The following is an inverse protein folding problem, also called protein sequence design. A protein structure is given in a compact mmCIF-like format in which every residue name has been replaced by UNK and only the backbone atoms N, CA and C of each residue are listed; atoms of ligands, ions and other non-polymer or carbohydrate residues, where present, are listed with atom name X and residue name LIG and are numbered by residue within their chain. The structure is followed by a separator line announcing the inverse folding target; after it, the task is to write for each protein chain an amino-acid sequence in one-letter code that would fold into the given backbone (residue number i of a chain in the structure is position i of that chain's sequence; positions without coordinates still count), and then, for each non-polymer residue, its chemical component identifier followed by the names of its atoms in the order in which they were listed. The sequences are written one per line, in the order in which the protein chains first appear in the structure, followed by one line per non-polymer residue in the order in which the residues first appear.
data_IF_422098535238
#
_entry.id   IF_422098535238
#
_cell.length_a   1.000
_cell.length_b   1.000
_cell.length_c   1.000
_cell.angle_alpha   90.00
_cell.angle_beta   90.00
_cell.angle_gamma   90.00
#
_symmetry.space_group_name_H-M   'P 1'
#
loop_
_entity.id
_entity.type
_entity.pdbx_description
1 polymer ?
#
# COMPACT_ATOMS: atom_id res chain seq x y z
N UNK A 1 70.26 -121.55 112.21
CA UNK A 1 68.78 -121.37 111.92
C UNK A 1 68.31 -120.05 111.81
N UNK A 2 68.87 -119.15 111.91
CA UNK A 2 68.18 -118.04 111.79
C UNK A 2 68.44 -117.18 110.93
N UNK A 3 69.52 -117.29 109.79
CA UNK A 3 69.53 -116.75 108.87
C UNK A 3 68.95 -117.39 107.14
N UNK A 4 68.57 -118.45 107.37
CA UNK A 4 67.64 -118.95 106.47
C UNK A 4 66.33 -118.69 106.09
N UNK A 5 65.40 -118.40 107.71
CA UNK A 5 64.58 -118.01 107.69
C UNK A 5 64.14 -116.26 107.14
N UNK A 6 65.74 -115.49 107.36
CA UNK A 6 65.57 -114.07 106.99
C UNK A 6 65.80 -114.15 105.61
N UNK A 7 66.55 -115.41 104.42
CA UNK A 7 67.11 -115.27 103.15
C UNK A 7 65.64 -115.53 102.91
N UNK A 8 64.28 -116.63 102.83
CA UNK A 8 63.56 -116.46 102.70
C UNK A 8 62.39 -115.89 102.51
N UNK A 9 62.21 -115.17 103.67
CA UNK A 9 61.28 -113.86 103.70
C UNK A 9 62.03 -112.73 103.01
N UNK A 10 63.30 -112.25 102.76
CA UNK A 10 63.60 -111.79 101.13
C UNK A 10 63.46 -112.17 100.29
N UNK A 11 63.44 -113.30 99.79
CA UNK A 11 63.23 -113.79 98.53
C UNK A 11 61.55 -113.84 98.46
N UNK A 12 60.65 -113.97 99.21
CA UNK A 12 59.48 -113.83 99.03
C UNK A 12 59.16 -112.37 98.89
N UNK A 13 59.40 -111.56 100.01
CA UNK A 13 59.24 -110.25 99.62
C UNK A 13 60.01 -109.88 98.54
N UNK A 14 60.55 -109.95 97.75
CA UNK A 14 61.35 -109.73 96.26
C UNK A 14 60.52 -110.14 95.09
N UNK A 15 59.70 -111.73 95.35
CA UNK A 15 58.83 -112.21 94.57
C UNK A 15 57.92 -111.27 94.33
N UNK A 16 56.93 -111.02 95.59
CA UNK A 16 56.28 -110.12 95.66
C UNK A 16 56.64 -108.63 95.10
N UNK A 17 57.32 -108.01 95.35
CA UNK A 17 57.74 -106.64 94.37
C UNK A 17 58.10 -106.72 93.26
N UNK A 18 58.17 -107.87 92.74
CA UNK A 18 58.46 -108.59 91.22
C UNK A 18 57.07 -108.67 90.61
N UNK A 19 56.23 -109.24 90.80
CA UNK A 19 54.75 -109.71 90.92
C UNK A 19 54.32 -108.23 90.60
N UNK A 20 54.52 -107.51 91.90
CA UNK A 20 53.42 -106.29 91.81
C UNK A 20 54.16 -104.87 90.54
N UNK A 21 55.39 -105.02 90.43
CA UNK A 21 55.74 -104.54 89.41
C UNK A 21 55.21 -104.46 88.24
N UNK A 22 55.64 -105.94 87.79
CA UNK A 22 55.02 -106.66 86.31
C UNK A 22 53.76 -106.07 86.53
N UNK A 23 52.81 -106.11 87.31
CA UNK A 23 51.34 -106.12 86.89
C UNK A 23 50.93 -104.53 86.92
N UNK A 24 51.71 -103.72 87.97
CA UNK A 24 51.75 -102.47 87.43
C UNK A 24 52.34 -102.12 86.31
N UNK A 25 52.95 -102.46 85.55
CA UNK A 25 53.68 -102.02 84.22
C UNK A 25 52.52 -102.42 83.34
N UNK A 26 52.60 -103.83 83.25
CA UNK A 26 51.03 -104.49 82.15
C UNK A 26 49.81 -103.49 82.71
N UNK A 27 49.92 -102.90 83.37
CA UNK A 27 48.62 -101.92 83.57
C UNK A 27 49.26 -100.47 83.08
N UNK A 28 49.83 -99.83 83.44
CA UNK A 28 50.44 -98.97 82.75
C UNK A 28 50.72 -98.78 81.24
N UNK A 29 51.28 -100.31 80.71
CA UNK A 29 51.66 -100.16 79.37
C UNK A 29 49.95 -100.24 78.34
N UNK A 30 49.06 -100.99 79.45
CA UNK A 30 47.50 -101.71 78.97
C UNK A 30 47.04 -99.76 78.62
N UNK A 31 46.93 -98.95 79.80
CA UNK A 31 46.56 -97.82 79.98
C UNK A 31 46.89 -96.47 78.76
N UNK A 32 48.35 -96.77 78.28
CA UNK A 32 49.29 -96.28 77.52
C UNK A 32 48.57 -96.16 76.31
N UNK A 33 48.44 -97.81 75.68
CA UNK A 33 48.11 -98.12 75.00
C UNK A 33 46.37 -98.02 74.22
N UNK A 34 45.76 -97.99 75.54
CA UNK A 34 44.32 -97.33 75.50
C UNK A 34 44.19 -96.07 75.00
N UNK A 35 45.03 -95.73 75.61
CA UNK A 35 45.01 -93.97 75.11
C UNK A 35 45.95 -93.25 74.15
N UNK A 36 46.53 -94.11 73.41
CA UNK A 36 47.30 -93.90 72.19
C UNK A 36 45.55 -94.44 70.99
N UNK A 37 45.08 -95.33 71.66
CA UNK A 37 44.00 -95.94 70.13
C UNK A 37 43.03 -95.06 70.60
N UNK A 38 42.90 -94.51 71.72
CA UNK A 38 41.51 -93.24 71.73
C UNK A 38 42.04 -91.95 70.87
N UNK A 39 43.26 -91.71 71.10
CA UNK A 39 43.71 -90.27 70.63
C UNK A 39 43.78 -90.73 69.30
N UNK A 40 44.17 -92.13 68.45
CA UNK A 40 44.08 -92.25 67.15
C UNK A 40 42.58 -91.88 66.50
N UNK A 41 41.74 -92.35 67.18
CA UNK A 41 40.49 -92.37 67.14
C UNK A 41 40.26 -91.16 67.01
N UNK A 42 40.20 -90.53 68.10
CA UNK A 42 39.47 -88.97 67.93
C UNK A 42 40.30 -88.16 66.78
N UNK A 43 41.33 -88.15 66.74
CA UNK A 43 42.42 -87.67 65.61
C UNK A 43 41.96 -87.72 64.29
N UNK A 44 41.57 -89.55 63.93
CA UNK A 44 41.12 -89.96 62.71
C UNK A 44 39.27 -89.53 62.64
N UNK A 45 38.79 -89.35 63.21
CA UNK A 45 37.58 -89.03 63.36
C UNK A 45 37.38 -87.36 63.36
N UNK A 46 38.15 -86.24 63.80
CA UNK A 46 38.29 -84.80 63.47
C UNK A 46 38.59 -84.71 62.71
N UNK A 47 39.52 -85.45 61.98
CA UNK A 47 40.30 -85.03 60.45
C UNK A 47 39.24 -85.43 59.35
N UNK A 48 38.54 -86.83 59.90
CA UNK A 48 37.52 -86.83 58.74
C UNK A 48 36.48 -86.40 58.75
N UNK A 49 35.59 -85.40 59.64
CA UNK A 49 34.94 -84.50 59.68
C UNK A 49 35.22 -83.33 59.59
N UNK A 50 36.62 -82.38 59.18
CA UNK A 50 37.09 -81.54 58.78
C UNK A 50 36.91 -81.30 57.30
N UNK A 51 37.83 -82.71 57.12
CA UNK A 51 37.45 -83.06 55.31
C UNK A 51 36.21 -83.00 54.47
N UNK A 52 35.03 -83.51 55.38
CA UNK A 52 33.85 -83.35 55.21
C UNK A 52 33.46 -82.00 55.09
N UNK A 53 33.71 -81.08 56.11
CA UNK A 53 32.80 -80.12 56.12
C UNK A 53 33.93 -78.99 55.33
N UNK A 54 35.19 -79.21 54.89
CA UNK A 54 35.37 -78.50 54.21
C UNK A 54 34.94 -79.01 52.33
N UNK A 55 34.86 -80.45 52.06
CA UNK A 55 34.28 -80.51 51.12
C UNK A 55 33.23 -79.60 50.69
N UNK A 56 32.38 -80.12 51.73
CA UNK A 56 30.47 -79.81 51.55
C UNK A 56 30.94 -77.97 51.26
N UNK A 57 31.41 -76.92 52.09
CA UNK A 57 31.91 -75.70 52.59
C UNK A 57 32.29 -74.83 51.15
N UNK A 58 33.48 -75.85 50.48
CA UNK A 58 34.24 -75.60 49.22
C UNK A 58 32.73 -75.71 47.78
N UNK A 59 31.79 -77.19 48.16
CA UNK A 59 30.62 -77.07 47.31
C UNK A 59 29.97 -75.95 47.26
N UNK A 60 29.75 -75.53 48.72
CA UNK A 60 28.53 -74.61 48.65
C UNK A 60 29.76 -72.96 48.16
N UNK A 61 30.60 -72.68 48.32
CA UNK A 61 31.04 -71.64 47.64
C UNK A 61 31.31 -71.77 46.60
N UNK A 62 31.24 -73.46 45.67
CA UNK A 62 31.53 -73.28 44.22
C UNK A 62 30.19 -73.08 43.50
N UNK A 63 29.10 -73.70 44.19
CA UNK A 63 27.61 -73.50 44.04
C UNK A 63 26.78 -71.51 43.93
N UNK A 64 27.78 -71.12 45.06
CA UNK A 64 27.29 -69.64 45.07
C UNK A 64 27.91 -68.92 43.77
N UNK A 65 29.45 -69.29 44.12
CA UNK A 65 29.80 -68.60 42.66
C UNK A 65 29.58 -68.82 40.99
N UNK A 66 29.01 -70.16 41.03
CA UNK A 66 28.10 -70.45 39.66
C UNK A 66 26.82 -69.49 39.54
N UNK A 67 25.91 -69.57 40.97
CA UNK A 67 24.74 -68.66 40.85
C UNK A 67 25.13 -67.38 40.82
N UNK A 68 26.33 -66.82 41.14
CA UNK A 68 26.10 -65.33 41.20
C UNK A 68 26.53 -65.04 39.76
N UNK A 69 27.30 -65.88 39.39
CA UNK A 69 28.16 -65.73 37.85
C UNK A 69 26.89 -65.83 36.54
N UNK A 70 25.79 -66.58 37.06
CA UNK A 70 24.69 -66.78 36.03
C UNK A 70 23.54 -65.67 36.17
N UNK A 71 23.32 -65.51 37.91
CA UNK A 71 22.43 -64.25 37.69
C UNK A 71 23.31 -63.13 37.24
N UNK A 72 24.63 -62.51 37.36
CA UNK A 72 25.44 -61.55 36.33
C UNK A 72 25.09 -61.48 34.83
N UNK A 73 25.46 -63.15 34.49
CA UNK A 73 24.76 -63.14 32.98
C UNK A 73 23.65 -62.76 32.45
N UNK A 74 22.66 -62.86 33.51
CA UNK A 74 20.85 -62.76 32.94
C UNK A 74 20.68 -61.58 33.33
N UNK A 75 21.58 -60.60 34.54
CA UNK A 75 21.22 -59.23 34.59
C UNK A 75 21.81 -58.28 33.66
N UNK A 76 22.95 -59.00 33.18
CA UNK A 76 23.58 -58.04 32.13
C UNK A 76 22.91 -58.42 30.82
N UNK A 77 22.05 -59.35 30.00
CA UNK A 77 21.34 -59.31 29.33
C UNK A 77 19.93 -59.18 29.19
N UNK A 78 19.53 -58.43 30.30
CA UNK A 78 18.29 -57.92 30.73
C UNK A 78 18.81 -56.16 30.44
N UNK A 79 19.61 -55.76 31.32
CA UNK A 79 20.20 -54.23 30.67
C UNK A 79 20.61 -54.29 29.14
N UNK A 80 21.18 -55.00 28.31
CA UNK A 80 21.03 -54.92 27.08
C UNK A 80 19.92 -55.07 26.61
N UNK A 81 19.09 -55.61 27.02
CA UNK A 81 17.37 -55.87 25.94
C UNK A 81 16.70 -54.50 26.56
N UNK A 82 16.93 -53.76 27.87
CA UNK A 82 16.19 -53.10 28.23
C UNK A 82 16.94 -51.30 27.58
N UNK A 83 18.18 -51.77 27.17
CA UNK A 83 18.99 -50.58 26.33
C UNK A 83 18.24 -50.39 25.07
N UNK A 84 18.70 -51.85 24.24
CA UNK A 84 17.83 -51.74 22.45
C UNK A 84 16.36 -51.31 22.94
N UNK A 85 15.76 -51.42 23.93
CA UNK A 85 14.06 -51.27 23.86
C UNK A 85 14.35 -49.75 23.96
N UNK A 86 14.75 -49.32 24.59
CA UNK A 86 15.01 -47.77 25.11
C UNK A 86 15.84 -46.89 24.07
N UNK A 87 16.22 -47.63 23.05
CA UNK A 87 17.29 -47.10 21.96
C UNK A 87 15.92 -47.05 21.02
N UNK A 88 15.36 -48.01 20.70
CA UNK A 88 14.10 -48.50 20.01
C UNK A 88 12.96 -47.58 20.13
N UNK A 89 12.75 -47.32 21.28
CA UNK A 89 11.27 -46.28 22.00
C UNK A 89 11.90 -45.11 21.23
N UNK A 90 13.41 -44.79 21.92
CA UNK A 90 13.81 -43.14 21.61
C UNK A 90 13.49 -42.75 19.81
N UNK A 91 14.01 -43.82 18.82
CA UNK A 91 13.96 -44.00 17.80
C UNK A 91 12.81 -43.59 17.27
N UNK A 92 11.73 -44.47 17.66
CA UNK A 92 10.35 -44.39 17.21
C UNK A 92 9.69 -43.42 17.50
N UNK A 93 10.10 -42.21 19.02
CA UNK A 93 9.78 -40.83 19.17
C UNK A 93 9.81 -40.14 18.31
N UNK A 94 11.60 -40.13 18.04
CA UNK A 94 12.14 -38.95 16.31
C UNK A 94 11.55 -39.15 15.66
N UNK A 95 11.19 -40.28 15.14
CA UNK A 95 10.52 -40.28 13.78
C UNK A 95 8.88 -40.14 13.62
N UNK A 96 8.02 -40.08 14.87
CA UNK A 96 7.10 -39.79 15.41
C UNK A 96 7.08 -38.07 15.31
N UNK A 97 7.67 -37.58 15.77
CA UNK A 97 8.09 -35.86 16.18
C UNK A 97 8.26 -35.45 14.68
N UNK A 98 9.31 -36.05 13.96
CA UNK A 98 9.71 -35.68 12.30
C UNK A 98 8.71 -35.54 11.72
N UNK A 99 7.55 -36.93 11.99
CA UNK A 99 6.88 -37.23 10.95
C UNK A 99 5.08 -36.24 10.99
N UNK A 100 5.04 -36.12 12.69
CA UNK A 100 4.31 -34.92 12.63
C UNK A 100 4.73 -33.27 12.60
N UNK A 101 6.35 -33.06 12.70
CA UNK A 101 6.34 -31.75 11.96
C UNK A 101 6.24 -31.22 10.52
N UNK A 102 6.66 -32.26 9.93
CA UNK A 102 6.15 -32.32 8.64
C UNK A 102 4.53 -32.03 8.58
N UNK A 103 3.59 -33.41 9.23
CA UNK A 103 2.90 -33.45 8.69
C UNK A 103 1.82 -31.86 9.06
N UNK A 104 2.15 -31.27 10.25
CA UNK A 104 1.63 -29.72 10.14
C UNK A 104 2.47 -29.05 9.40
N UNK A 105 3.75 -28.74 9.17
CA UNK A 105 4.41 -28.00 8.63
C UNK A 105 4.07 -27.94 7.12
N UNK A 106 3.76 -28.59 6.39
CA UNK A 106 2.81 -29.25 5.20
C UNK A 106 1.74 -28.46 5.36
N UNK A 107 0.45 -28.81 6.17
CA UNK A 107 -0.99 -28.24 6.77
C UNK A 107 -1.13 -26.84 6.89
N UNK A 108 0.42 -26.64 7.72
CA UNK A 108 0.20 -24.58 7.53
C UNK A 108 0.47 -24.15 6.13
N UNK A 109 1.53 -24.14 5.50
CA UNK A 109 1.85 -24.37 3.88
C UNK A 109 0.90 -24.46 3.11
N UNK A 110 0.01 -25.57 3.09
CA UNK A 110 -1.07 -25.33 2.22
C UNK A 110 -2.12 -24.71 2.56
N UNK A 111 -2.56 -24.48 4.02
CA UNK A 111 -3.69 -23.46 4.14
C UNK A 111 -3.23 -21.53 3.72
N UNK A 112 -1.79 -21.54 4.41
CA UNK A 112 -1.12 -20.35 3.83
C UNK A 112 -1.51 -20.06 1.92
N UNK A 113 -0.78 -21.31 1.36
CA UNK A 113 -1.11 -21.13 0.06
C UNK A 113 -2.40 -20.57 -0.46
N UNK A 114 -3.54 -21.38 0.20
CA UNK A 114 -5.16 -21.14 -0.24
C UNK A 114 -5.55 -19.68 0.00
N UNK A 115 -5.00 -19.16 1.28
CA UNK A 115 -5.32 -17.74 2.04
C UNK A 115 -4.59 -16.87 1.05
N UNK A 116 -3.05 -17.52 -0.12
CA UNK A 116 -2.87 -16.25 -0.76
C UNK A 116 -3.42 -16.49 -2.21
N UNK A 117 -3.82 -17.84 -2.37
CA UNK A 117 -4.85 -17.33 -3.54
C UNK A 117 -6.15 -16.66 -3.86
N UNK A 118 -6.68 -16.53 -2.36
CA UNK A 118 -7.90 -15.83 -2.15
C UNK A 118 -8.07 -14.76 -2.10
N UNK A 119 -6.67 -14.46 -0.97
CA UNK A 119 -6.40 -12.83 -1.12
C UNK A 119 -6.23 -12.37 -2.34
N UNK A 120 -5.43 -13.15 -3.08
CA UNK A 120 -4.92 -12.61 -4.75
C UNK A 120 -6.14 -12.42 -5.28
N UNK A 121 -7.35 -13.54 -5.38
CA UNK A 121 -8.25 -13.71 -6.05
C UNK A 121 -9.10 -12.62 -5.74
N UNK A 122 -9.44 -12.24 -4.44
CA UNK A 122 -10.21 -10.76 -3.86
C UNK A 122 -9.65 -9.53 -4.56
N UNK A 123 -8.29 -9.39 -4.45
CA UNK A 123 -7.74 -8.26 -4.24
C UNK A 123 -7.79 -8.07 -6.38
N UNK A 124 -8.18 -9.16 -6.93
CA UNK A 124 -8.10 -8.72 -8.89
C UNK A 124 -9.79 -8.66 -9.02
N UNK A 125 -10.42 -9.26 -7.72
CA UNK A 125 -11.81 -8.97 -7.99
C UNK A 125 -12.54 -7.49 -7.40
N UNK A 126 -11.28 -6.97 -6.44
CA UNK A 126 -12.02 -5.52 -6.06
C UNK A 126 -11.01 -4.70 -6.87
N UNK A 127 -10.15 -4.47 -7.29
CA UNK A 127 -9.47 -4.07 -8.61
C UNK A 127 -10.86 -3.89 -9.96
N UNK A 128 -11.14 -4.70 -10.34
CA UNK A 128 -12.17 -5.17 -11.33
C UNK A 128 -13.82 -4.02 -11.03
N UNK A 129 -13.65 -4.30 -9.95
CA UNK A 129 -15.12 -3.73 -9.67
C UNK A 129 -14.82 -2.20 -9.14
N UNK A 130 -13.61 -2.07 -8.46
CA UNK A 130 -13.31 -0.44 -8.24
C UNK A 130 -13.09 0.20 -9.83
N UNK A 131 -12.29 -0.66 -10.99
CA UNK A 131 -12.40 0.18 -12.54
C UNK A 131 -13.59 -0.05 -12.86
N UNK A 132 -14.73 -1.09 -12.56
CA UNK A 132 -16.09 -0.51 -13.36
C UNK A 132 -16.73 0.75 -12.41
N UNK A 133 -17.20 0.51 -11.12
CA UNK A 133 -17.49 1.93 -10.15
C UNK A 133 -16.63 3.26 -10.86
N UNK A 134 -15.36 3.31 -11.38
CA UNK A 134 -14.66 4.53 -11.92
C UNK A 134 -15.29 4.60 -13.03
N UNK A 135 -15.17 3.86 -14.12
CA UNK A 135 -15.92 3.86 -15.46
C UNK A 135 -17.65 4.10 -15.36
N UNK A 136 -18.33 4.09 -14.58
CA UNK A 136 -19.35 4.34 -14.64
C UNK A 136 -20.10 5.47 -14.12
N UNK A 137 -19.21 5.95 -13.15
CA UNK A 137 -18.93 7.31 -12.43
C UNK A 137 -18.61 8.59 -13.48
N UNK A 138 -17.41 8.11 -14.02
CA UNK A 138 -16.92 8.91 -15.17
C UNK A 138 -17.82 8.81 -16.52
N UNK A 139 -18.62 7.98 -16.65
CA UNK A 139 -19.56 7.54 -18.17
C UNK A 139 -20.72 8.67 -17.60
N UNK A 140 -20.97 8.65 -16.54
CA UNK A 140 -22.26 9.45 -15.53
C UNK A 140 -21.64 10.60 -15.50
N UNK A 141 -20.28 11.28 -15.60
CA UNK A 141 -20.14 12.99 -15.20
C UNK A 141 -19.86 13.57 -16.70
N UNK A 142 -19.17 12.60 -17.72
CA UNK A 142 -18.57 13.28 -18.98
C UNK A 142 -20.12 12.73 -19.58
N UNK A 143 -20.93 12.28 -19.77
CA UNK A 143 -22.93 12.21 -20.51
C UNK A 143 -22.80 13.37 -20.84
N UNK A 144 -23.14 13.96 -19.47
CA UNK A 144 -23.90 15.45 -19.41
C UNK A 144 -23.51 16.28 -19.91
N UNK A 145 -21.98 16.36 -19.28
CA UNK A 145 -20.98 17.56 -19.49
C UNK A 145 -20.91 17.30 -21.21
N UNK A 146 -20.79 16.24 -21.82
CA UNK A 146 -20.51 16.29 -23.05
C UNK A 146 -21.95 16.60 -24.08
N UNK A 147 -22.75 16.35 -23.53
CA UNK A 147 -24.34 16.91 -23.92
C UNK A 147 -24.80 18.46 -23.45
N UNK A 148 -24.75 18.73 -22.25
CA UNK A 148 -23.84 20.49 -22.09
C UNK A 148 -23.20 21.01 -23.00
N UNK A 149 -21.81 20.77 -23.27
CA UNK A 149 -21.05 21.48 -24.31
C UNK A 149 -22.03 21.45 -25.66
N UNK A 150 -22.05 20.39 -26.09
CA UNK A 150 -22.50 20.18 -27.25
C UNK A 150 -23.94 21.22 -27.58
N UNK A 151 -25.18 21.12 -26.27
CA UNK A 151 -26.20 21.86 -26.27
C UNK A 151 -25.81 23.70 -26.31
N UNK A 152 -24.69 24.11 -25.87
CA UNK A 152 -23.70 25.51 -25.59
C UNK A 152 -23.47 25.52 -26.77
N UNK A 153 -23.08 25.13 -27.21
CA UNK A 153 -22.32 25.45 -29.09
C UNK A 153 -23.68 25.28 -29.85
N UNK A 154 -24.52 24.45 -30.16
CA UNK A 154 -25.52 24.53 -30.98
C UNK A 154 -26.19 25.54 -30.73
N UNK A 155 -26.69 26.18 -29.55
CA UNK A 155 -27.24 27.33 -28.64
C UNK A 155 -26.45 28.59 -29.51
N UNK A 156 -25.21 28.93 -29.39
CA UNK A 156 -24.24 29.81 -29.77
C UNK A 156 -24.66 29.78 -31.19
N UNK A 157 -24.34 28.61 -31.71
CA UNK A 157 -24.65 28.35 -33.81
C UNK A 157 -26.04 29.36 -33.77
N UNK A 158 -26.85 28.77 -33.23
CA UNK A 158 -28.31 29.42 -33.41
C UNK A 158 -28.59 30.93 -33.44
N UNK A 159 -27.93 31.32 -32.15
CA UNK A 159 -27.78 32.78 -32.03
C UNK A 159 -27.04 33.82 -32.90
N UNK A 160 -26.01 33.23 -33.08
CA UNK A 160 -25.31 33.80 -34.22
C UNK A 160 -25.56 34.02 -35.46
N UNK A 161 -26.47 32.77 -35.98
CA UNK A 161 -27.78 32.84 -37.15
C UNK A 161 -28.96 33.92 -36.97
N UNK A 162 -29.74 33.72 -36.01
CA UNK A 162 -30.66 34.70 -35.74
C UNK A 162 -29.92 36.16 -35.97
N UNK A 163 -28.98 36.24 -34.64
CA UNK A 163 -28.19 37.53 -35.10
C UNK A 163 -27.39 38.18 -36.44
N UNK A 164 -27.89 37.05 -37.62
CA UNK A 164 -26.97 37.34 -39.21
C UNK A 164 -28.39 37.46 -39.77
N UNK A 165 -29.30 36.50 -39.35
CA UNK A 165 -30.73 36.94 -40.02
C UNK A 165 -31.27 38.51 -39.95
N UNK A 166 -31.52 38.47 -38.80
CA UNK A 166 -32.07 40.20 -38.12
C UNK A 166 -31.37 41.35 -38.82
N UNK A 167 -29.83 40.91 -38.99
CA UNK A 167 -29.26 41.93 -39.54
C UNK A 167 -28.98 41.87 -41.16
N UNK A 168 -29.38 41.04 -41.68
CA UNK A 168 -29.97 40.93 -42.89
C UNK A 168 -31.08 41.20 -43.70
N UNK A 169 -32.22 41.18 -42.39
CA UNK A 169 -33.39 41.51 -42.28
C UNK A 169 -33.64 43.21 -42.28
N UNK A 170 -32.86 43.77 -41.22
CA UNK A 170 -32.89 45.30 -40.77
C UNK A 170 -32.51 45.83 -42.28
N UNK A 171 -30.93 45.40 -42.70
CA UNK A 171 -30.49 45.68 -43.75
C UNK A 171 -31.37 46.20 -45.27
N UNK A 172 -32.08 45.19 -45.19
CA UNK A 172 -32.63 45.08 -46.57
C UNK A 172 -34.35 46.06 -45.77
N UNK A 173 -34.78 46.02 -45.30
CA UNK A 173 -35.84 47.07 -44.84
C UNK A 173 -35.56 48.33 -44.69
N UNK A 174 -33.88 48.39 -44.26
CA UNK A 174 -33.60 50.23 -44.73
C UNK A 174 -32.96 50.09 -45.94
N UNK A 175 -32.96 49.30 -46.89
CA UNK A 175 -32.33 49.55 -48.58
C UNK A 175 -33.25 50.08 -48.93
N UNK A 176 -35.03 48.97 -48.82
CA UNK A 176 -36.17 49.46 -49.43
C UNK A 176 -36.64 50.42 -48.92
N UNK A 177 -36.19 51.11 -48.24
CA UNK A 177 -36.57 52.63 -47.42
C UNK A 177 -36.17 53.64 -48.03
N UNK A 178 -34.48 53.02 -48.22
CA UNK A 178 -34.23 54.40 -48.41
C UNK A 178 -33.87 54.78 -50.08
N UNK A 179 -34.60 53.37 -50.88
CA UNK A 179 -34.33 53.42 -52.25
C UNK A 179 -35.84 53.74 -52.48
N UNK A 180 -36.64 53.92 -51.53
CA UNK A 180 -38.11 54.30 -51.67
C UNK A 180 -38.14 56.03 -51.90
N UNK A 181 -37.19 56.57 -50.57
CA UNK A 181 -36.95 57.80 -50.43
C UNK A 181 -36.09 58.04 -51.33
N UNK A 182 -35.07 57.94 -52.37
CA UNK A 182 -34.71 58.09 -53.16
C UNK A 182 -35.44 58.36 -54.70
N UNK A 183 -36.27 57.30 -55.04
CA UNK A 183 -37.21 57.39 -56.11
C UNK A 183 -37.94 58.46 -55.66
N UNK A 184 -38.62 58.42 -54.78
CA UNK A 184 -39.08 60.18 -54.36
C UNK A 184 -38.76 61.56 -54.78
N UNK A 185 -37.81 61.60 -54.26
CA UNK A 185 -36.88 62.57 -54.39
C UNK A 185 -36.50 62.44 -56.34
N UNK A 186 -35.98 61.94 -56.45
CA UNK A 186 -35.81 61.72 -57.70
C UNK A 186 -37.24 61.91 -58.88
N UNK A 187 -38.03 61.78 -58.56
CA UNK A 187 -39.49 61.96 -59.33
C UNK A 187 -39.76 63.18 -58.50
N UNK A 188 -39.77 63.81 -57.82
CA UNK A 188 -40.20 65.22 -57.34
C UNK A 188 -39.20 66.09 -57.91
N UNK A 189 -37.16 66.09 -58.20
CA UNK A 189 -36.57 66.46 -58.56
C UNK A 189 -37.11 66.56 -59.90
N UNK A 190 -37.26 65.58 -60.99
CA UNK A 190 -37.80 64.86 -62.56
C UNK A 190 -38.38 66.27 -62.72
N UNK A 191 -39.70 66.07 -61.97
CA UNK A 191 -41.02 66.85 -62.33
C UNK A 191 -41.09 68.46 -62.04
N UNK A 192 -40.04 68.65 -61.40
CA UNK A 192 -39.44 70.14 -60.82
C UNK A 192 -38.91 70.44 -62.12
N UNK A 193 -38.01 69.71 -62.71
CA UNK A 193 -36.98 70.01 -63.62
C UNK A 193 -38.01 70.06 -64.97
N UNK A 194 -38.98 69.19 -65.33
CA UNK A 194 -40.00 68.94 -66.60
C UNK A 194 -40.45 70.72 -65.98
N UNK A 195 -40.60 71.22 -64.98
CA UNK A 195 -41.67 72.47 -64.48
C UNK A 195 -40.80 73.53 -65.26
N UNK A 196 -39.60 73.47 -64.86
CA UNK A 196 -38.92 74.29 -65.01
C UNK A 196 -38.46 74.99 -66.66
N UNK A 197 -38.36 73.56 -67.07
CA UNK A 197 -38.20 73.73 -68.60
C UNK A 197 -39.33 74.42 -69.55
N UNK A 198 -40.32 74.10 -69.20
CA UNK A 198 -42.35 74.83 -69.35
C UNK A 198 -41.92 76.41 -69.26
N UNK A 199 -41.28 76.37 -68.32
CA UNK A 199 -40.95 77.97 -67.54
C UNK A 199 -40.34 78.59 -68.98
N UNK A 200 -38.81 78.33 -69.19
CA UNK A 200 -37.76 78.55 -69.68
C UNK A 200 -38.61 78.55 -71.47
N UNK A 201 -39.39 77.80 -71.66
CA UNK A 201 -40.26 77.49 -73.09
C UNK A 201 -40.68 78.82 -73.03
N UNK A 202 -41.70 79.01 -72.32
CA UNK A 202 -42.83 79.60 -72.23
C UNK A 202 -42.02 81.58 -71.98
N UNK A 203 -41.24 81.70 -70.96
CA UNK A 203 -40.44 83.16 -71.00
C UNK A 203 -39.94 83.28 -72.54
N UNK A 204 -39.73 82.46 -73.27
CA UNK A 204 -38.65 83.12 -74.65
C UNK A 204 -37.43 82.36 -74.52
N UNK A 205 -36.19 82.03 -73.41
CA UNK A 205 -35.36 81.82 -73.67
C UNK A 205 -35.05 81.77 -71.80
N UNK A 206 -33.73 80.73 -71.86
CA UNK A 206 -32.81 80.91 -70.62
C UNK A 206 -32.86 81.92 -69.79
N UNK A 207 -32.67 83.03 -70.14
CA UNK A 207 -32.16 84.43 -69.42
C UNK A 207 -33.25 85.16 -68.65
N UNK A 208 -34.34 85.38 -69.72
CA UNK A 208 -35.50 85.77 -69.09
C UNK A 208 -36.06 84.62 -67.88
N UNK A 209 -36.65 83.61 -68.32
CA UNK A 209 -36.60 82.64 -67.31
C UNK A 209 -36.06 82.75 -65.77
N UNK A 210 -34.89 83.09 -65.88
CA UNK A 210 -33.97 83.52 -64.49
C UNK A 210 -34.28 84.56 -64.27
N UNK A 211 -34.18 85.52 -64.81
CA UNK A 211 -34.86 86.86 -64.06
C UNK A 211 -36.30 86.55 -63.60
N UNK A 212 -37.06 86.00 -64.29
CA UNK A 212 -38.53 85.57 -63.28
C UNK A 212 -38.39 84.70 -62.63
N UNK A 213 -37.53 83.93 -62.28
CA UNK A 213 -37.02 83.10 -61.26
C UNK A 213 -36.63 83.76 -59.86
N UNK A 214 -35.53 84.55 -60.40
CA UNK A 214 -34.81 85.46 -59.54
C UNK A 214 -35.94 86.64 -59.15
N UNK A 215 -37.12 87.02 -59.96
CA UNK A 215 -37.79 87.99 -59.34
C UNK A 215 -38.73 87.11 -58.37
N UNK A 216 -39.33 85.71 -58.47
CA UNK A 216 -39.95 84.94 -57.60
C UNK A 216 -39.13 84.68 -56.19
N UNK A 217 -38.03 84.53 -56.47
CA UNK A 217 -37.24 84.41 -55.39
C UNK A 217 -36.26 85.55 -54.62
N UNK A 218 -37.11 86.58 -54.98
CA UNK A 218 -36.53 87.77 -54.09
C UNK A 218 -36.98 88.26 -52.73
N UNK A 219 -38.37 87.83 -52.64
CA UNK A 219 -38.53 88.16 -51.55
C UNK A 219 -37.90 87.22 -50.21
N UNK A 220 -37.64 85.82 -50.73
CA UNK A 220 -36.92 84.80 -49.86
C UNK A 220 -36.10 84.88 -49.67
N UNK A 221 -35.40 85.79 -50.64
CA UNK A 221 -33.47 86.39 -50.41
C UNK A 221 -33.59 87.55 -49.59
N UNK A 222 -34.41 88.05 -49.74
CA UNK A 222 -34.83 89.58 -49.07
C UNK A 222 -35.05 89.28 -47.31
N UNK A 223 -35.93 88.33 -47.36
CA UNK A 223 -36.20 87.68 -45.88
C UNK A 223 -34.97 86.66 -45.02
N UNK A 224 -34.13 86.01 -46.05
CA UNK A 224 -33.40 85.16 -45.38
C UNK A 224 -32.22 86.19 -45.35
N UNK A 225 -31.75 87.68 -46.02
CA UNK A 225 -30.99 88.37 -45.83
C UNK A 225 -31.24 88.97 -44.99
N UNK A 226 -32.27 89.50 -44.68
CA UNK A 226 -32.93 90.41 -43.46
C UNK A 226 -32.76 89.49 -42.17
N UNK A 227 -32.91 88.39 -42.15
CA UNK A 227 -32.94 87.66 -41.35
C UNK A 227 -31.19 87.41 -40.96
N UNK A 228 -30.24 87.09 -42.07
CA UNK A 228 -28.67 87.11 -41.86
C UNK A 228 -28.68 88.68 -40.87
N UNK A 229 -28.64 89.89 -41.31
CA UNK A 229 -28.70 91.11 -41.13
C UNK A 229 -29.40 91.22 -39.87
N UNK A 230 -30.57 90.91 -39.59
CA UNK A 230 -30.92 90.85 -37.94
C UNK A 230 -29.81 89.58 -36.85
N UNK A 231 -29.43 88.71 -37.84
CA UNK A 231 -28.32 88.01 -36.92
C UNK A 231 -26.80 88.59 -36.98
N UNK A 232 -27.13 89.48 -37.90
CA UNK A 232 -25.36 90.52 -37.44
C UNK A 232 -25.48 91.93 -36.13
N UNK A 233 -25.03 90.70 -35.26
CA UNK A 233 -24.71 92.14 -33.72
C UNK A 233 -23.40 92.86 -34.41
N UNK A 234 -23.79 94.37 -34.23
CA UNK A 234 -23.04 95.31 -34.86
C UNK A 234 -21.79 95.37 -33.56
N UNK A 235 -21.08 94.29 -33.44
CA UNK A 235 -20.41 94.81 -32.09
C UNK A 235 -18.68 94.59 -32.19
N UNK A 236 -18.33 94.14 -33.39
CA UNK A 236 -16.84 94.65 -34.14
C UNK A 236 -16.52 95.09 -34.99
N UNK A 237 -16.31 96.24 -35.87
CA UNK A 237 -16.23 97.05 -36.96
C UNK A 237 -14.26 96.56 -37.28
N UNK A 238 -13.64 95.72 -37.79
CA UNK A 238 -12.11 95.07 -37.84
C UNK A 238 -11.60 95.84 -39.03
N UNK A 239 -11.32 97.06 -39.30
CA UNK A 239 -11.19 97.37 -40.59
C UNK A 239 -9.55 96.78 -40.85
N UNK A 240 -9.54 96.23 -41.66
CA UNK A 240 -7.75 95.90 -42.38
C UNK A 240 -7.63 96.76 -43.11
N UNK A 241 -6.78 97.68 -42.72
CA UNK A 241 -5.88 98.58 -43.59
C UNK A 241 -4.47 98.38 -44.14
N UNK A 242 -4.76 97.87 -45.36
CA UNK A 242 -3.43 97.71 -46.19
C UNK A 242 -3.47 99.14 -47.43
N UNK A 243 -2.23 99.35 -46.80
CA UNK A 243 -1.63 100.27 -48.15
C UNK A 243 -2.05 102.18 -48.65
N UNK A 244 -1.58 102.72 -47.86
CA UNK A 244 -2.04 104.34 -48.17
C UNK A 244 -0.45 104.86 -48.78
N UNK A 245 -0.97 105.58 -50.20
CA UNK A 245 0.42 106.19 -50.47
C UNK A 245 0.07 107.65 -50.06
N UNK A 246 1.05 108.34 -49.68
CA UNK A 246 0.83 110.22 -49.55
C UNK A 246 -0.16 110.55 -48.22
N UNK A 247 -0.07 110.17 -46.74
CA UNK A 247 -0.65 110.88 -45.75
C UNK A 247 -1.98 110.93 -45.47
N UNK A 248 -2.31 110.59 -46.63
CA UNK A 248 -4.37 110.57 -46.15
C UNK A 248 -4.57 109.12 -46.51
N UNK A 249 -5.68 108.15 -45.51
CA UNK A 249 -6.52 107.17 -45.61
C UNK A 249 -7.35 107.21 -46.05
N UNK A 250 -7.28 105.71 -47.02
CA UNK A 250 -8.40 105.71 -48.13
C UNK A 250 -10.20 105.58 -47.14
N UNK A 251 -10.47 105.42 -45.74
CA UNK A 251 -10.75 105.51 -44.93
C UNK A 251 -11.61 106.72 -44.56
N UNK A 252 -10.60 108.02 -44.67
CA UNK A 252 -10.91 108.80 -44.54
C UNK A 252 -11.37 110.14 -45.63
N UNK A 253 -10.75 109.21 -47.17
CA UNK A 253 -11.89 109.86 -48.08
C UNK A 253 -12.72 109.31 -48.09
N UNK A 254 -13.06 107.64 -47.84
CA UNK A 254 -14.55 107.34 -47.42
C UNK A 254 -15.50 107.94 -46.78
N UNK A 255 -15.11 108.09 -45.75
CA UNK A 255 -15.83 108.68 -44.71
C UNK A 255 -15.99 110.68 -44.94
N UNK A 256 -15.35 111.20 -45.36
CA UNK A 256 -15.40 112.21 -46.24
C UNK A 256 -16.27 112.50 -47.34
N UNK A 257 -15.96 111.37 -48.31
CA UNK A 257 -17.23 111.47 -49.16
C UNK A 257 -18.36 110.64 -49.05
N UNK A 258 -19.16 109.84 -47.84
CA UNK A 258 -20.03 109.77 -47.49
C UNK A 258 -20.61 110.77 -46.74
N UNK A 259 -20.27 111.61 -45.85
CA UNK A 259 -20.07 112.80 -45.26
C UNK A 259 -20.72 114.25 -45.66
N UNK A 260 -20.09 113.83 -47.40
CA UNK A 260 -20.76 115.00 -48.56
C UNK A 260 -21.43 114.79 -49.57
N UNK A 261 -22.49 112.97 -49.16
CA UNK A 261 -23.36 112.66 -49.97
C UNK A 261 -24.96 112.74 -49.39
N UNK A 262 -24.93 112.74 -47.96
CA UNK A 262 -25.66 112.99 -46.86
C UNK A 262 -25.91 114.61 -47.09
#
# INVERSE_FOLDING_TARGET
MAEAEREKAIQVANANKVQKIGTRQAMREQAVRVAELEKEQNVGEQTADFEREAQVKNAERDMRVQLADADARAVEGENISKADIAASQATLQVKEAEAYQIGESKKVQAEAAVLEAEHNARTKAALAEAKRIEAKRRAELEAPAKAEKAKIQVEAEAEAAKRRIEAEGEAAAIYVKLEAEARGQYEILAKKGDGLQRIIDACGGSKEAFQLLMLEHLDNLVDASAQAISNIKFDKVVVWEGGGQNGTSSTANWLSNMAKTL
#
